data_IF_355291353818
#
_entry.id   IF_355291353818
#
_cell.length_a   1.000
_cell.length_b   1.000
_cell.length_c   1.000
_cell.angle_alpha   90.00
_cell.angle_beta   90.00
_cell.angle_gamma   90.00
#
_symmetry.space_group_name_H-M   'P 1'
#
loop_
_entity.id
_entity.type
_entity.pdbx_description
1 polymer ?
#
# COMPACT_ATOMS: atom_id res chain seq x y z
N UNK A 1 -18.31 -15.41 -0.10
CA UNK A 1 -17.68 -15.64 -1.16
C UNK A 1 -16.77 -15.07 -1.79
N UNK A 2 -16.37 -13.94 -1.69
CA UNK A 2 -15.52 -13.13 -2.14
C UNK A 2 -14.33 -14.04 -1.98
N UNK A 3 -13.86 -13.77 -0.81
CA UNK A 3 -12.23 -14.81 -0.07
C UNK A 3 -12.40 -16.12 -0.09
N UNK A 4 -13.40 -16.30 -0.68
CA UNK A 4 -13.79 -18.41 -0.60
C UNK A 4 -13.63 -18.44 -2.24
N UNK A 5 -13.69 -18.12 -3.03
CA UNK A 5 -13.52 -18.07 -4.55
C UNK A 5 -12.48 -17.23 -5.37
N UNK A 6 -11.39 -16.04 -4.70
CA UNK A 6 -10.72 -16.01 -5.51
C UNK A 6 -9.25 -16.53 -4.34
N UNK A 7 -9.45 -17.56 -5.37
CA UNK A 7 -8.50 -18.30 -5.03
C UNK A 7 -8.15 -19.30 -6.18
N UNK A 8 -6.96 -19.73 -6.75
CA UNK A 8 -6.32 -20.89 -7.51
C UNK A 8 -7.63 -22.08 -7.42
N UNK A 9 -8.17 -22.32 -8.50
CA UNK A 9 -9.14 -23.38 -8.76
C UNK A 9 -10.55 -23.29 -8.31
N UNK A 10 -11.41 -22.31 -7.57
CA UNK A 10 -12.35 -21.79 -7.55
C UNK A 10 -12.82 -20.56 -8.15
N UNK A 11 -11.61 -19.64 -8.42
CA UNK A 11 -11.78 -18.54 -9.55
C UNK A 11 -12.53 -19.12 -10.81
N UNK A 12 -12.76 -20.37 -11.86
CA UNK A 12 -12.99 -20.75 -12.66
C UNK A 12 -14.60 -20.70 -12.42
N UNK A 13 -15.28 -20.78 -10.96
CA UNK A 13 -16.44 -20.51 -10.38
C UNK A 13 -17.34 -19.07 -10.92
N UNK A 14 -16.23 -18.28 -10.95
CA UNK A 14 -16.69 -16.98 -10.63
C UNK A 14 -17.66 -16.15 -11.62
N UNK A 15 -17.22 -16.37 -12.98
CA UNK A 15 -18.04 -16.12 -13.89
C UNK A 15 -19.54 -16.44 -13.89
N UNK A 16 -19.88 -17.64 -12.99
CA UNK A 16 -21.05 -18.28 -13.19
C UNK A 16 -21.66 -18.07 -11.77
N UNK A 17 -21.20 -17.12 -10.82
CA UNK A 17 -21.26 -16.78 -9.51
C UNK A 17 -21.70 -15.52 -9.75
N UNK A 18 -21.62 -14.66 -10.50
CA UNK A 18 -21.47 -13.49 -10.69
C UNK A 18 -22.98 -13.41 -11.50
N UNK A 19 -22.97 -14.29 -12.88
CA UNK A 19 -24.29 -14.33 -13.62
C UNK A 19 -25.19 -13.98 -12.87
N UNK A 20 -25.20 -15.74 -12.30
CA UNK A 20 -26.19 -16.28 -11.44
C UNK A 20 -26.84 -15.32 -10.50
N UNK A 21 -25.77 -14.47 -9.34
CA UNK A 21 -25.69 -13.28 -8.79
C UNK A 21 -26.98 -12.03 -9.63
N UNK A 22 -26.51 -11.65 -10.51
CA UNK A 22 -27.43 -11.07 -11.29
C UNK A 22 -28.50 -10.97 -12.04
N UNK A 23 -28.89 -12.11 -12.22
CA UNK A 23 -29.79 -13.39 -13.08
C UNK A 23 -30.23 -14.34 -12.06
N UNK A 24 -30.69 -13.92 -10.66
CA UNK A 24 -31.53 -15.33 -9.98
C UNK A 24 -32.68 -15.98 -10.61
N UNK A 25 -33.24 -15.27 -10.76
CA UNK A 25 -34.51 -16.32 -11.59
C UNK A 25 -34.19 -17.28 -12.78
N UNK A 26 -32.60 -17.12 -13.24
CA UNK A 26 -32.35 -18.23 -14.00
C UNK A 26 -30.98 -19.32 -13.31
N UNK A 27 -31.05 -19.25 -12.25
CA UNK A 27 -30.38 -20.32 -11.68
C UNK A 27 -31.33 -21.48 -12.35
N UNK A 28 -30.29 -22.19 -12.67
CA UNK A 28 -30.97 -24.16 -13.19
C UNK A 28 -30.01 -24.69 -12.15
N UNK A 29 -30.83 -25.96 -11.25
CA UNK A 29 -29.65 -26.73 -10.27
C UNK A 29 -30.14 -27.78 -11.12
N UNK A 30 -29.17 -28.97 -10.96
CA UNK A 30 -29.30 -30.79 -11.70
C UNK A 30 -30.50 -30.77 -10.59
N UNK A 31 -30.59 -31.01 -9.49
CA UNK A 31 -31.75 -31.28 -8.74
C UNK A 31 -32.62 -30.04 -7.93
N UNK A 32 -34.21 -30.24 -8.14
CA UNK A 32 -34.64 -29.26 -6.82
C UNK A 32 -34.19 -29.29 -5.64
N UNK A 33 -33.31 -30.81 -4.73
CA UNK A 33 -33.14 -30.67 -3.62
C UNK A 33 -31.52 -30.07 -3.50
N UNK A 34 -31.37 -29.25 -4.48
CA UNK A 34 -29.63 -28.58 -4.35
C UNK A 34 -30.17 -26.92 -4.39
N UNK A 35 -31.43 -26.65 -4.44
CA UNK A 35 -31.42 -25.38 -4.33
C UNK A 35 -31.68 -24.85 -2.95
N UNK A 36 -32.27 -25.42 -1.82
CA UNK A 36 -31.73 -24.45 -0.68
C UNK A 36 -30.49 -24.83 0.03
N UNK A 37 -29.50 -25.81 -0.20
CA UNK A 37 -28.33 -25.68 -0.42
C UNK A 37 -27.42 -24.67 -0.99
N UNK A 38 -27.64 -24.29 -1.96
CA UNK A 38 -27.02 -24.00 -2.82
C UNK A 38 -27.54 -22.21 -3.46
N UNK A 39 -28.41 -22.14 -2.90
CA UNK A 39 -29.29 -20.64 -2.79
C UNK A 39 -28.03 -19.31 -2.66
N UNK A 40 -27.97 -19.81 -1.36
CA UNK A 40 -26.58 -18.48 -0.53
C UNK A 40 -25.43 -18.72 -0.98
N UNK A 41 -25.38 -19.48 -2.26
CA UNK A 41 -24.07 -19.32 -2.46
C UNK A 41 -24.55 -19.11 -4.35
N UNK A 42 -25.69 -18.74 -4.97
CA UNK A 42 -26.23 -18.49 -6.17
C UNK A 42 -25.71 -20.14 -7.15
N UNK A 43 -26.50 -20.47 -6.50
CA UNK A 43 -26.00 -21.87 -7.26
C UNK A 43 -24.53 -22.78 -7.24
N UNK A 44 -23.51 -22.07 -6.68
CA UNK A 44 -22.35 -22.65 -6.97
C UNK A 44 -21.93 -23.69 -5.71
N UNK A 45 -21.26 -24.18 -5.70
CA UNK A 45 -20.45 -24.83 -4.61
C UNK A 45 -19.45 -23.51 -3.89
N UNK A 46 -19.33 -23.36 -2.72
CA UNK A 46 -18.45 -22.79 -2.25
C UNK A 46 -17.56 -23.18 -0.97
N UNK A 47 -18.46 -23.96 -0.38
CA UNK A 47 -18.21 -24.13 0.81
C UNK A 47 -18.17 -25.86 1.17
N UNK A 48 -17.15 -25.64 2.70
CA UNK A 48 -16.77 -27.40 2.70
C UNK A 48 -18.50 -28.04 3.33
N UNK A 49 -18.92 -27.03 3.99
CA UNK A 49 -20.55 -27.62 4.66
C UNK A 49 -21.47 -27.69 3.57
N UNK A 50 -21.64 -27.29 2.54
CA UNK A 50 -22.01 -27.32 1.55
C UNK A 50 -22.04 -28.77 0.98
N UNK A 51 -21.01 -29.05 0.61
CA UNK A 51 -20.37 -30.51 0.38
C UNK A 51 -20.62 -31.82 1.39
N UNK A 52 -21.30 -31.26 2.35
CA UNK A 52 -21.36 -32.14 3.78
C UNK A 52 -22.90 -32.57 3.40
N UNK A 53 -23.43 -31.37 3.06
CA UNK A 53 -24.52 -31.28 3.04
C UNK A 53 -25.45 -31.56 1.67
N UNK A 54 -24.93 -32.38 1.06
CA UNK A 54 -25.41 -32.33 -0.22
C UNK A 54 -25.18 -34.15 0.05
N UNK A 55 -23.75 -34.64 0.74
CA UNK A 55 -24.02 -35.96 0.96
C UNK A 55 -25.75 -36.30 1.83
N UNK A 56 -25.82 -35.51 2.97
CA UNK A 56 -26.40 -36.17 3.78
C UNK A 56 -27.99 -35.86 3.21
N UNK A 57 -28.28 -34.71 2.37
CA UNK A 57 -29.42 -34.86 1.97
C UNK A 57 -29.89 -35.94 0.56
N UNK A 58 -28.55 -35.22 -0.34
CA UNK A 58 -29.29 -35.84 -1.31
C UNK A 58 -29.00 -37.59 -1.35
N UNK A 59 -28.50 -38.25 -0.37
CA UNK A 59 -27.72 -39.81 -0.49
C UNK A 59 -28.08 -40.32 0.83
N UNK A 60 -28.09 -39.42 1.93
CA UNK A 60 -28.86 -40.21 3.25
C UNK A 60 -27.78 -40.68 4.22
N UNK A 61 -26.32 -39.84 4.56
CA UNK A 61 -25.34 -39.64 4.77
C UNK A 61 -25.57 -39.61 6.14
N UNK A 62 -25.18 -39.97 7.34
CA UNK A 62 -24.50 -39.71 8.41
C UNK A 62 -23.69 -37.78 8.48
N UNK A 63 -23.49 -37.19 9.86
CA UNK A 63 -22.71 -36.22 9.71
C UNK A 63 -21.30 -36.88 9.75
N UNK A 64 -20.92 -37.54 10.05
CA UNK A 64 -19.35 -38.61 10.53
C UNK A 64 -18.93 -39.22 9.09
N UNK A 65 -20.04 -39.50 8.26
CA UNK A 65 -19.78 -40.32 6.87
C UNK A 65 -19.40 -39.48 5.93
N UNK A 66 -20.16 -38.01 5.92
CA UNK A 66 -20.10 -36.87 5.07
C UNK A 66 -18.91 -36.32 5.43
N UNK A 67 -18.46 -35.55 6.47
CA UNK A 67 -17.42 -35.47 7.39
C UNK A 67 -15.92 -36.05 6.79
N UNK A 68 -15.47 -38.02 6.79
CA UNK A 68 -15.19 -38.69 6.40
C UNK A 68 -14.79 -38.63 5.06
N UNK A 69 -15.85 -38.63 4.13
CA UNK A 69 -15.63 -37.89 2.41
C UNK A 69 -14.97 -36.82 2.28
N UNK A 70 -15.49 -35.98 2.83
CA UNK A 70 -14.68 -34.25 2.79
C UNK A 70 -13.00 -34.67 3.14
N UNK A 71 -12.72 -35.05 4.21
CA UNK A 71 -11.59 -35.05 4.63
C UNK A 71 -10.29 -36.14 3.50
N UNK A 72 -11.10 -36.98 3.16
CA UNK A 72 -10.82 -37.67 1.59
C UNK A 72 -10.68 -37.34 0.35
N UNK A 73 -11.38 -36.62 -0.12
CA UNK A 73 -11.43 -35.49 -1.01
C UNK A 73 -10.47 -34.43 -1.27
N UNK A 74 -10.48 -33.52 0.07
CA UNK A 74 -9.23 -32.64 0.46
C UNK A 74 -7.67 -32.97 0.46
N UNK A 75 -7.76 -34.92 0.56
CA UNK A 75 -6.45 -35.36 1.10
C UNK A 75 -6.43 -35.90 -0.33
N UNK A 76 -7.58 -35.78 -1.74
CA UNK A 76 -7.14 -36.20 -3.11
C UNK A 76 -7.13 -37.98 -2.86
N UNK A 77 -7.73 -38.86 -2.07
CA UNK A 77 -7.43 -40.69 -1.73
C UNK A 77 -8.38 -41.14 -2.86
N UNK A 78 -7.67 -41.32 -3.91
CA UNK A 78 -8.22 -41.46 -5.06
C UNK A 78 -9.40 -42.99 -4.69
N UNK A 79 -8.84 -43.83 -4.08
CA UNK A 79 -9.57 -45.39 -3.84
C UNK A 79 -10.35 -45.16 -2.65
N UNK A 80 -10.27 -44.01 -1.44
CA UNK A 80 -11.65 -43.98 -0.99
C UNK A 80 -12.96 -43.05 -1.70
N UNK A 81 -12.64 -41.96 -2.27
CA UNK A 81 -13.55 -41.08 -3.06
C UNK A 81 -14.43 -41.65 -4.07
N UNK A 82 -13.49 -42.82 -4.75
CA UNK A 82 -14.26 -43.81 -5.99
C UNK A 82 -15.66 -44.61 -5.64
N UNK A 83 -14.77 -45.79 -4.17
CA UNK A 83 -15.65 -46.30 -3.18
C UNK A 83 -16.95 -45.42 -2.53
N UNK A 84 -17.14 -43.90 -2.01
CA UNK A 84 -17.92 -43.29 -1.67
C UNK A 84 -18.72 -42.72 -2.74
N UNK A 85 -18.15 -42.75 -4.28
CA UNK A 85 -18.94 -42.38 -5.50
C UNK A 85 -20.14 -43.23 -5.53
N UNK A 86 -19.81 -44.78 -5.38
CA UNK A 86 -20.95 -46.19 -5.34
C UNK A 86 -21.47 -46.26 -4.45
N UNK A 87 -21.29 -45.56 -2.72
CA UNK A 87 -22.57 -45.41 -1.93
C UNK A 87 -23.22 -43.89 -2.22
N UNK A 88 -22.79 -42.87 -2.69
CA UNK A 88 -23.30 -41.89 -2.98
C UNK A 88 -24.47 -42.29 -3.93
N UNK A 89 -24.43 -42.72 -4.97
CA UNK A 89 -25.29 -43.34 -6.05
C UNK A 89 -26.29 -43.82 -5.59
N UNK A 90 -25.61 -45.42 -5.12
CA UNK A 90 -26.63 -46.65 -5.25
C UNK A 90 -27.03 -47.09 -3.70
N UNK A 91 -26.22 -46.11 -2.56
CA UNK A 91 -25.99 -46.27 -1.30
C UNK A 91 -25.30 -47.48 -1.18
N UNK A 92 -25.35 -47.24 0.64
CA UNK A 92 -24.68 -48.87 1.24
C UNK A 92 -25.54 -49.45 1.99
N UNK A 93 -25.19 -50.96 2.39
CA UNK A 93 -26.24 -52.03 3.18
C UNK A 93 -25.13 -52.28 4.29
N UNK A 94 -23.53 -51.83 4.32
CA UNK A 94 -22.74 -52.38 4.94
C UNK A 94 -23.00 -51.88 7.08
N UNK A 95 -22.75 -52.82 7.87
CA UNK A 95 -22.86 -51.97 8.75
C UNK A 95 -21.85 -51.32 9.15
N UNK A 96 -22.60 -49.68 10.05
CA UNK A 96 -22.31 -48.73 9.83
C UNK A 96 -21.35 -47.70 8.76
N UNK A 97 -21.88 -48.06 7.88
CA UNK A 97 -21.71 -47.46 6.37
C UNK A 97 -23.35 -47.28 5.69
N UNK A 98 -24.42 -47.63 6.47
CA UNK A 98 -25.71 -47.64 5.81
C UNK A 98 -26.23 -45.95 5.05
N UNK A 99 -26.37 -46.17 3.94
CA UNK A 99 -27.09 -44.59 3.12
C UNK A 99 -27.70 -45.52 1.94
N UNK A 100 -29.08 -44.81 1.99
CA UNK A 100 -29.75 -45.25 0.95
C UNK A 100 -28.96 -44.98 -0.72
N UNK A 101 -28.47 -43.95 -0.92
CA UNK A 101 -28.16 -43.65 -1.79
C UNK A 101 -29.19 -42.52 -2.65
N UNK A 102 -28.43 -41.98 -3.86
CA UNK A 102 -29.26 -40.69 -4.41
C UNK A 102 -30.47 -41.25 -5.04
N UNK A 103 -30.56 -42.68 -5.66
CA UNK A 103 -31.28 -43.24 -6.72
C UNK A 103 -32.59 -43.64 -5.71
N UNK A 104 -32.07 -44.24 -4.51
CA UNK A 104 -33.32 -44.49 -3.65
C UNK A 104 -33.90 -43.30 -3.22
N UNK A 105 -33.08 -42.08 -3.37
CA UNK A 105 -34.09 -40.50 -2.94
C UNK A 105 -34.40 -40.48 -4.20
N UNK A 106 -34.83 -40.66 -5.37
CA UNK A 106 -35.91 -39.88 -6.33
C UNK A 106 -34.99 -39.06 -7.56
N UNK A 107 -33.40 -39.38 -7.22
CA UNK A 107 -32.43 -38.39 -8.14
C UNK A 107 -31.85 -39.58 -9.24
N UNK A 108 -31.80 -39.33 -10.60
CA UNK A 108 -31.40 -40.20 -11.82
C UNK A 108 -29.96 -39.77 -11.34
N UNK A 109 -29.18 -41.61 -11.73
CA UNK A 109 -27.84 -42.04 -11.67
C UNK A 109 -26.80 -40.90 -12.36
N UNK A 110 -27.58 -40.54 -13.79
CA UNK A 110 -26.65 -39.75 -14.51
C UNK A 110 -26.40 -38.64 -13.20
N UNK A 111 -27.39 -37.50 -12.82
CA UNK A 111 -27.34 -36.43 -12.07
C UNK A 111 -27.14 -36.89 -11.18
N UNK A 112 -26.68 -38.03 -10.27
CA UNK A 112 -26.03 -38.10 -9.03
C UNK A 112 -24.82 -38.50 -9.41
N UNK A 113 -24.06 -38.86 -10.58
CA UNK A 113 -23.13 -39.28 -10.71
C UNK A 113 -21.89 -37.61 -11.60
N UNK A 114 -23.10 -36.42 -11.89
CA UNK A 114 -22.62 -35.30 -11.90
C UNK A 114 -22.30 -34.28 -10.95
N UNK A 115 -23.33 -34.71 -10.39
CA UNK A 115 -22.99 -33.88 -8.66
C UNK A 115 -21.78 -34.14 -8.15
N UNK A 116 -21.56 -35.25 -8.17
CA UNK A 116 -20.40 -36.16 -7.68
C UNK A 116 -19.27 -35.97 -8.06
N UNK A 117 -19.18 -35.37 -9.75
CA UNK A 117 -17.88 -35.19 -9.64
C UNK A 117 -17.60 -33.46 -9.53
N UNK A 118 -18.50 -33.08 -10.09
CA UNK A 118 -18.57 -31.33 -9.30
C UNK A 118 -18.34 -31.11 -8.38
N UNK A 119 -18.87 -31.81 -7.64
CA UNK A 119 -18.32 -31.65 -5.98
C UNK A 119 -16.71 -32.14 -5.43
N UNK A 120 -16.50 -33.15 -6.44
CA UNK A 120 -15.14 -34.36 -6.02
C UNK A 120 -14.24 -33.29 -7.19
N UNK A 121 -14.60 -32.12 -8.08
CA UNK A 121 -13.26 -31.33 -8.54
C UNK A 121 -13.50 -30.25 -7.63
N UNK A 122 -14.51 -29.56 -6.79
CA UNK A 122 -14.31 -28.20 -5.68
C UNK A 122 -13.82 -28.78 -4.42
N UNK A 123 -13.91 -29.86 -3.73
CA UNK A 123 -13.82 -30.50 -2.32
C UNK A 123 -12.26 -30.69 -2.40
N UNK A 124 -11.31 -30.17 -3.36
CA UNK A 124 -9.68 -30.15 -2.86
C UNK A 124 -9.86 -28.84 -3.00
N UNK A 125 -10.41 -27.52 -2.96
CA UNK A 125 -10.45 -25.87 -2.74
C UNK A 125 -11.29 -25.32 -2.00
N UNK A 126 -12.09 -26.26 -1.34
CA UNK A 126 -13.50 -25.94 -0.70
C UNK A 126 -13.53 -25.16 0.49
N UNK A 127 -14.23 -23.93 0.97
CA UNK A 127 -13.17 -23.39 2.00
C UNK A 127 -14.21 -23.48 3.05
N UNK A 128 -13.83 -23.50 4.18
CA UNK A 128 -15.02 -23.52 5.24
C UNK A 128 -15.38 -22.21 5.81
N UNK A 129 -16.94 -22.58 5.85
CA UNK A 129 -17.77 -21.17 5.71
C UNK A 129 -17.83 -20.60 7.09
N UNK A 130 -17.76 -21.28 8.35
CA UNK A 130 -17.28 -20.58 9.17
C UNK A 130 -15.90 -19.59 9.59
N UNK A 131 -14.91 -20.21 8.91
CA UNK A 131 -14.04 -18.99 8.67
C UNK A 131 -14.09 -17.47 8.01
N UNK A 132 -14.72 -18.25 6.31
CA UNK A 132 -15.20 -17.37 5.71
C UNK A 132 -16.74 -16.04 6.26
N UNK A 133 -17.26 -16.44 7.22
CA UNK A 133 -17.96 -15.62 7.61
C UNK A 133 -17.22 -14.45 9.10
N UNK A 134 -16.34 -15.13 9.70
CA UNK A 134 -15.69 -14.31 10.63
C UNK A 134 -14.82 -13.60 9.58
N UNK A 135 -14.34 -13.17 8.55
CA UNK A 135 -13.77 -12.49 8.28
C UNK A 135 -14.76 -11.65 7.15
N UNK A 136 -15.65 -11.83 6.68
CA UNK A 136 -16.71 -11.18 6.13
C UNK A 136 -17.18 -9.99 7.37
N UNK A 137 -17.32 -10.48 9.07
CA UNK A 137 -17.66 -9.81 9.79
C UNK A 137 -16.26 -8.99 10.35
N UNK A 138 -15.12 -9.09 10.31
CA UNK A 138 -14.33 -8.28 10.33
C UNK A 138 -13.89 -7.61 8.87
N UNK A 139 -14.30 -7.75 8.17
CA UNK A 139 -14.33 -6.89 6.74
C UNK A 139 -15.32 -5.91 6.49
N UNK A 140 -16.60 -6.34 7.33
CA UNK A 140 -17.74 -5.57 7.67
C UNK A 140 -17.41 -3.90 8.50
N UNK A 141 -17.06 -4.86 9.77
CA UNK A 141 -16.39 -3.84 10.81
C UNK A 141 -15.05 -2.99 10.23
N UNK A 142 -14.13 -3.34 9.47
CA UNK A 142 -12.75 -2.55 8.91
C UNK A 142 -13.45 -1.33 7.85
N UNK A 143 -14.68 -2.08 7.00
CA UNK A 143 -15.62 -0.49 5.95
C UNK A 143 -16.33 0.00 6.96
N UNK A 144 -16.26 -0.14 8.13
CA UNK A 144 -17.84 0.40 8.49
C UNK A 144 -16.89 1.54 8.99
N UNK A 145 -15.83 1.28 10.01
CA UNK A 145 -14.79 2.11 10.36
C UNK A 145 -14.47 2.99 9.32
N UNK A 146 -14.08 2.69 8.28
CA UNK A 146 -13.12 3.61 7.30
C UNK A 146 -14.15 4.45 6.62
N UNK A 147 -15.81 4.58 6.44
CA UNK A 147 -16.35 4.76 6.42
C UNK A 147 -16.85 5.78 7.67
N UNK A 148 -17.26 5.58 8.58
CA UNK A 148 -17.26 6.71 9.47
C UNK A 148 -16.48 7.14 10.41
N UNK A 149 -15.24 6.97 10.08
CA UNK A 149 -14.53 7.26 10.89
C UNK A 149 -12.84 7.22 10.41
N UNK A 150 -12.86 7.80 9.04
CA UNK A 150 -11.66 7.80 8.11
C UNK A 150 -10.64 8.26 9.17
N UNK A 151 -10.38 9.44 9.65
CA UNK A 151 -8.97 9.65 10.00
C UNK A 151 -8.78 8.97 10.97
N UNK A 152 -9.51 8.46 11.86
CA UNK A 152 -8.72 7.36 13.03
C UNK A 152 -8.35 5.90 12.50
N UNK A 153 -9.39 5.17 11.48
CA UNK A 153 -9.31 4.25 10.95
C UNK A 153 -7.74 4.35 9.90
N UNK A 154 -7.85 5.02 9.52
CA UNK A 154 -6.21 5.74 8.25
C UNK A 154 -5.10 5.96 9.03
N UNK A 155 -5.25 6.78 10.47
CA UNK A 155 -4.38 6.47 11.18
C UNK A 155 -4.42 5.17 12.39
N UNK A 156 -4.67 4.56 12.24
CA UNK A 156 -4.54 2.99 13.08
C UNK A 156 -3.58 2.07 12.10
N UNK A 157 -4.42 2.29 10.46
CA UNK A 157 -3.62 1.74 9.43
C UNK A 157 -2.46 1.84 9.35
N UNK A 158 -2.14 3.11 9.44
CA UNK A 158 -0.55 3.70 9.09
C UNK A 158 0.25 3.54 10.40
N UNK A 159 -0.24 3.07 11.56
CA UNK A 159 0.53 2.84 12.57
C UNK A 159 0.89 1.53 12.71
N UNK A 160 -0.21 0.32 11.63
CA UNK A 160 0.74 -1.02 11.65
C UNK A 160 1.14 -1.37 10.86
N UNK A 161 1.72 -0.74 10.05
CA UNK A 161 2.75 -0.25 9.03
C UNK A 161 3.96 0.22 9.20
N UNK A 162 4.30 0.98 9.97
CA UNK A 162 5.24 1.71 10.59
C UNK A 162 6.42 1.70 10.39
N UNK A 163 7.14 0.17 10.40
CA UNK A 163 8.11 -0.62 9.80
C UNK A 163 8.41 -0.59 8.60
N UNK A 164 7.67 -0.37 7.48
CA UNK A 164 7.49 -0.62 6.19
C UNK A 164 6.85 0.71 5.34
N UNK A 165 7.96 1.19 5.39
CA UNK A 165 7.86 2.75 4.26
C UNK A 165 6.97 3.16 3.25
N UNK A 166 7.02 2.02 2.31
CA UNK A 166 6.31 1.66 0.77
C UNK A 166 4.71 1.61 1.29
N UNK A 167 4.41 0.52 2.16
CA UNK A 167 2.66 0.78 2.81
C UNK A 167 2.29 2.06 3.43
N UNK A 168 3.36 2.95 3.80
CA UNK A 168 3.52 4.11 5.10
C UNK A 168 3.00 5.38 3.52
N UNK A 169 3.67 5.30 2.27
CA UNK A 169 3.17 5.86 1.13
C UNK A 169 1.86 5.41 0.34
N UNK A 170 2.13 4.40 0.39
CA UNK A 170 0.28 3.71 -0.38
C UNK A 170 -0.69 4.35 0.43
N UNK A 171 -0.73 4.12 1.58
CA UNK A 171 -1.81 4.59 2.48
C UNK A 171 -1.98 5.88 2.89
N UNK A 172 -0.78 6.95 3.18
CA UNK A 172 -0.67 8.09 2.92
C UNK A 172 -1.55 8.23 1.41
N UNK A 173 -1.07 8.24 0.12
CA UNK A 173 -1.75 8.16 -0.97
C UNK A 173 -3.18 8.35 -0.68
N UNK A 174 -3.39 7.05 -0.01
CA UNK A 174 -5.37 6.70 0.33
C UNK A 174 -5.45 7.80 0.91
N UNK A 175 -5.27 8.41 2.06
CA UNK A 175 -5.33 9.20 2.74
C UNK A 175 -5.73 10.32 2.09
N UNK A 176 -4.95 11.17 1.20
CA UNK A 176 -5.10 12.23 -0.14
C UNK A 176 -6.21 11.90 -0.33
N UNK A 177 -6.64 10.27 -1.06
CA UNK A 177 -7.83 10.24 -2.02
C UNK A 177 -8.73 10.31 -1.46
N UNK A 178 -8.74 10.31 0.17
CA UNK A 178 -10.10 9.99 1.01
C UNK A 178 -10.45 11.64 1.56
N UNK A 179 -9.29 12.59 0.65
CA UNK A 179 -9.36 14.29 1.12
C UNK A 179 -8.66 14.16 2.92
N UNK A 180 -8.22 13.04 3.31
CA UNK A 180 -7.55 13.60 4.50
C UNK A 180 -6.04 14.09 4.85
N UNK A 181 -5.94 15.29 5.85
CA UNK A 181 -4.65 15.80 5.15
C UNK A 181 -3.53 15.01 6.33
N UNK A 182 -2.38 14.94 5.63
CA UNK A 182 -1.31 14.08 6.79
C UNK A 182 -0.67 15.05 7.44
N UNK A 183 -0.47 15.77 8.57
CA UNK A 183 0.47 16.83 9.27
C UNK A 183 1.62 16.26 9.42
N UNK A 184 2.39 17.11 9.70
CA UNK A 184 3.95 16.94 10.07
C UNK A 184 3.88 16.69 11.21
N UNK A 185 4.96 16.29 11.77
CA UNK A 185 5.29 15.53 12.93
C UNK A 185 5.73 16.66 14.07
N UNK A 186 5.54 16.73 15.06
CA UNK A 186 5.89 17.53 15.98
C UNK A 186 6.20 17.01 17.51
N UNK A 187 7.36 17.37 18.18
CA UNK A 187 7.45 16.62 19.05
C UNK A 187 7.13 16.54 20.74
N UNK A 188 6.32 18.50 20.59
CA UNK A 188 5.21 18.68 21.73
C UNK A 188 4.13 18.25 21.53
N UNK A 189 3.54 17.30 20.24
CA UNK A 189 2.13 16.89 20.14
C UNK A 189 2.01 15.26 19.54
N UNK A 190 2.91 15.21 18.19
CA UNK A 190 2.94 14.14 17.72
C UNK A 190 2.61 12.42 18.77
N UNK A 191 2.50 11.45 18.78
CA UNK A 191 2.87 10.57 19.69
C UNK A 191 3.90 9.38 18.51
N UNK A 192 4.08 8.22 19.57
CA UNK A 192 5.14 7.34 18.40
C UNK A 192 4.31 6.63 17.16
N UNK A 193 2.92 6.33 17.08
CA UNK A 193 2.17 6.17 16.04
C UNK A 193 1.52 7.93 15.29
N UNK A 194 0.55 7.12 13.69
CA UNK A 194 0.01 8.63 13.52
C UNK A 194 -1.17 8.09 14.57
N UNK A 195 -1.96 9.82 14.59
CA UNK A 195 -3.04 9.85 15.53
C UNK A 195 -4.41 10.60 14.55
N UNK A 196 -5.03 10.50 14.86
CA UNK A 196 -6.42 11.70 14.09
C UNK A 196 -6.40 12.66 14.93
N UNK A 197 -6.25 13.77 14.41
CA UNK A 197 -6.17 15.43 14.97
C UNK A 197 -7.31 16.33 13.85
N UNK A 198 -8.15 16.22 14.40
CA UNK A 198 -9.32 17.39 14.58
C UNK A 198 -10.12 16.73 12.84
N UNK A 199 -10.30 15.38 12.10
CA UNK A 199 -10.49 15.38 10.65
C UNK A 199 -9.09 15.38 10.20
N UNK A 200 -7.93 15.18 10.32
CA UNK A 200 -6.47 15.71 10.23
C UNK A 200 -5.69 14.25 10.57
N UNK A 201 -4.50 13.61 10.08
CA UNK A 201 -4.11 12.99 10.84
C UNK A 201 -2.72 13.43 10.97
N UNK A 202 -1.85 13.05 12.36
CA UNK A 202 -0.90 13.93 12.53
C UNK A 202 0.27 12.62 12.64
N UNK A 203 1.45 12.88 12.07
CA UNK A 203 2.84 11.99 11.51
C UNK A 203 3.07 11.59 12.70
N UNK A 204 3.30 10.04 13.09
CA UNK A 204 4.12 9.39 14.19
C UNK A 204 5.45 9.44 14.09
N UNK A 205 6.01 10.30 15.01
CA UNK A 205 7.40 10.33 15.26
C UNK A 205 7.91 8.73 15.37
N UNK A 206 7.80 7.79 15.47
CA UNK A 206 8.24 6.18 14.79
C UNK A 206 8.38 6.05 13.79
N UNK A 207 7.66 7.06 12.46
CA UNK A 207 7.74 6.60 11.26
C UNK A 207 8.93 7.43 10.59
N UNK A 208 9.64 8.82 11.55
CA UNK A 208 10.87 9.07 11.25
C UNK A 208 12.12 8.60 11.37
N UNK A 209 12.89 8.17 10.09
CA UNK A 209 14.04 6.94 9.81
C UNK A 209 15.22 7.27 10.83
N UNK A 210 15.69 5.90 11.95
CA UNK A 210 16.83 6.27 12.61
C UNK A 210 16.42 6.94 14.16
N UNK A 211 15.34 7.28 14.20
CA UNK A 211 14.44 7.62 15.45
C UNK A 211 14.71 6.29 15.75
N UNK A 212 14.55 5.53 17.34
CA UNK A 212 14.57 4.67 18.15
C UNK A 212 13.27 4.43 18.92
N UNK A 213 12.21 3.56 18.88
CA UNK A 213 11.02 3.73 19.55
C UNK A 213 11.12 3.81 21.31
N UNK A 214 12.04 3.48 21.67
CA UNK A 214 12.33 3.66 23.04
C UNK A 214 12.54 5.06 23.72
N UNK A 215 13.58 6.19 22.43
CA UNK A 215 13.75 7.54 22.59
C UNK A 215 11.97 7.99 22.45
N UNK A 216 11.35 7.43 21.51
CA UNK A 216 10.07 7.85 21.28
C UNK A 216 9.37 7.87 22.30
N UNK A 217 9.19 6.92 23.35
CA UNK A 217 8.27 6.72 24.17
C UNK A 217 8.87 7.50 25.21
N UNK A 218 10.26 8.03 25.76
CA UNK A 218 10.56 8.89 26.75
C UNK A 218 10.33 10.50 26.25
N UNK A 219 10.69 10.72 24.98
CA UNK A 219 10.00 11.84 24.45
C UNK A 219 9.06 12.16 24.60
N UNK A 220 7.65 11.35 24.76
CA UNK A 220 6.25 11.56 24.67
C UNK A 220 5.70 11.60 25.77
N UNK A 221 6.69 11.01 27.37
CA UNK A 221 6.10 10.83 28.65
C UNK A 221 6.53 11.89 29.26
N UNK A 222 8.01 12.18 29.07
CA UNK A 222 8.61 13.79 28.73
C UNK A 222 7.56 15.02 29.21
N UNK A 223 7.36 15.31 28.14
CA UNK A 223 6.48 16.25 27.73
C UNK A 223 5.34 16.73 28.63
N UNK A 224 4.86 15.54 29.03
CA UNK A 224 3.60 15.46 29.88
C UNK A 224 3.64 16.30 31.28
N UNK A 225 4.67 16.07 31.48
CA UNK A 225 5.30 17.20 32.61
C UNK A 225 5.11 18.56 32.23
N UNK A 226 6.35 19.01 31.10
CA UNK A 226 5.98 20.15 30.45
C UNK A 226 6.43 20.06 29.02
N UNK A 227 6.24 21.13 28.18
CA UNK A 227 6.17 21.24 26.29
C UNK A 227 7.88 21.27 26.50
N UNK A 228 8.82 20.82 25.45
CA UNK A 228 9.85 21.28 25.37
C UNK A 228 9.65 22.70 24.55
N UNK A 229 10.59 24.11 25.25
CA UNK A 229 10.76 24.96 24.81
C UNK A 229 11.94 25.13 23.46
N UNK A 230 12.67 24.43 23.54
CA UNK A 230 13.58 24.28 22.47
C UNK A 230 14.50 23.14 22.07
N UNK A 231 15.14 23.09 20.93
CA UNK A 231 16.08 22.26 20.66
C UNK A 231 17.30 21.66 22.08
N UNK A 232 17.47 22.91 22.74
CA UNK A 232 18.80 22.60 23.40
C UNK A 232 17.89 22.17 24.79
N UNK A 233 16.81 22.24 25.87
CA UNK A 233 15.90 21.71 26.04
C UNK A 233 15.37 20.36 26.02
N UNK A 234 14.97 19.55 24.26
CA UNK A 234 14.91 18.95 24.60
C UNK A 234 15.72 17.93 24.59
N UNK A 235 17.67 18.28 23.62
CA UNK A 235 18.70 17.39 24.07
C UNK A 235 19.17 17.20 25.33
N UNK A 236 18.70 17.91 26.52
CA UNK A 236 19.36 18.46 28.12
C UNK A 236 18.31 17.22 28.25
N UNK A 237 17.24 17.10 28.54
CA UNK A 237 15.95 16.45 28.69
C UNK A 237 16.23 14.23 28.39
N UNK A 238 16.53 14.42 27.33
CA UNK A 238 16.50 13.08 26.62
C UNK A 238 18.14 13.09 26.64
N UNK A 239 19.14 13.51 27.39
CA UNK A 239 20.45 13.02 27.95
C UNK A 239 20.38 11.94 28.44
N UNK A 240 21.46 10.84 28.26
CA UNK A 240 21.32 9.81 29.05
C UNK A 240 20.09 8.60 28.61
N UNK A 241 19.57 8.70 27.27
CA UNK A 241 18.63 7.70 26.68
C UNK A 241 19.40 7.35 25.25
N UNK A 242 18.61 6.78 24.41
CA UNK A 242 19.07 6.05 22.86
C UNK A 242 19.40 7.77 22.47
N UNK A 243 19.62 8.98 22.73
CA UNK A 243 19.67 10.21 21.69
C UNK A 243 21.08 10.23 20.87
N UNK A 244 20.63 10.48 19.92
CA UNK A 244 22.01 10.30 19.19
C UNK A 244 21.77 11.25 18.00
N UNK A 245 23.18 12.11 17.58
CA UNK A 245 22.88 13.13 16.35
C UNK A 245 21.88 12.87 15.32
N UNK A 246 22.19 11.79 14.85
CA UNK A 246 21.50 11.04 13.82
C UNK A 246 20.29 11.10 13.96
N UNK A 247 19.09 10.47 15.05
CA UNK A 247 17.74 10.84 15.52
C UNK A 247 17.64 12.26 15.28
N UNK A 248 18.60 13.11 16.21
CA UNK A 248 17.57 14.17 16.24
C UNK A 248 18.22 15.25 15.11
N UNK A 249 18.99 14.97 14.04
CA UNK A 249 18.92 15.56 12.51
C UNK A 249 17.65 15.33 11.44
N UNK A 250 17.47 14.00 11.66
CA UNK A 250 16.07 13.14 11.04
C UNK A 250 14.95 13.70 11.67
N UNK A 251 14.53 14.18 13.16
CA UNK A 251 13.79 14.60 13.46
C UNK A 251 13.14 16.50 13.07
N UNK A 252 14.41 17.21 12.99
CA UNK A 252 14.97 18.11 12.40
C UNK A 252 14.33 18.21 10.96
N UNK A 253 14.73 17.15 10.28
CA UNK A 253 14.50 17.22 8.62
C UNK A 253 13.17 16.98 8.26
N UNK A 254 12.32 16.10 9.35
CA UNK A 254 10.96 15.85 9.40
C UNK A 254 10.17 16.94 9.87
N UNK A 255 10.93 18.18 10.20
CA UNK A 255 9.51 19.59 10.62
C UNK A 255 9.65 19.31 12.00
N UNK A 256 10.23 18.05 13.06
CA UNK A 256 9.61 18.01 14.12
C UNK A 256 9.62 18.99 15.46
N UNK A 257 9.89 19.94 15.07
CA UNK A 257 10.92 20.82 15.70
C UNK A 257 10.16 22.76 15.19
N UNK A 258 9.62 22.09 14.32
CA UNK A 258 9.38 23.43 13.56
C UNK A 258 7.98 24.89 14.48
N UNK A 259 7.58 24.14 15.22
CA UNK A 259 6.81 25.10 15.90
C UNK A 259 7.51 25.98 17.08
N UNK A 260 8.79 25.52 17.31
CA UNK A 260 9.94 26.11 18.32
C UNK A 260 9.79 27.54 17.31
N UNK A 261 9.78 27.59 16.06
CA UNK A 261 10.11 29.08 15.30
C UNK A 261 11.38 29.23 15.04
N UNK A 262 12.57 28.40 15.40
CA UNK A 262 13.75 28.48 14.46
C UNK A 262 13.92 27.09 13.50
N UNK A 263 14.21 28.13 12.33
CA UNK A 263 14.10 27.46 11.12
C UNK A 263 15.31 26.58 11.16
N UNK A 264 14.86 25.50 9.96
CA UNK A 264 15.77 23.89 9.97
C UNK A 264 17.36 23.69 9.81
N UNK A 265 17.66 24.64 9.11
CA UNK A 265 19.14 25.15 8.65
C UNK A 265 19.92 25.22 10.22
N UNK A 266 19.44 26.51 10.67
CA UNK A 266 19.98 26.82 11.51
C UNK A 266 20.33 25.68 13.15
N UNK A 267 18.74 24.51 13.00
CA UNK A 267 19.01 23.71 14.29
C UNK A 267 19.82 22.51 13.75
N UNK A 268 19.81 21.93 12.57
CA UNK A 268 20.89 21.27 12.10
C UNK A 268 22.19 21.69 12.21
N UNK A 269 22.25 22.75 11.88
CA UNK A 269 24.39 23.36 12.31
C UNK A 269 24.32 23.59 13.59
N UNK A 270 23.49 23.39 14.60
CA UNK A 270 23.57 23.77 16.04
C UNK A 270 23.85 22.57 16.54
N UNK A 271 23.16 21.20 16.06
CA UNK A 271 23.18 20.21 16.74
C UNK A 271 24.43 19.78 17.74
N UNK A 272 25.72 19.28 16.93
CA UNK A 272 27.22 19.39 17.50
C UNK A 272 27.53 20.24 18.56
N UNK A 273 26.71 21.17 18.58
CA UNK A 273 27.33 22.27 19.88
C UNK A 273 25.92 22.13 20.72
N UNK A 274 24.89 21.19 20.53
CA UNK A 274 24.18 21.21 21.43
C UNK A 274 24.59 19.85 21.98
N UNK A 275 24.78 18.85 21.29
CA UNK A 275 24.79 17.33 22.00
C UNK A 275 26.33 18.09 22.94
N UNK A 276 27.19 18.88 22.58
CA UNK A 276 28.52 18.66 23.47
C UNK A 276 28.26 19.62 24.64
N UNK A 277 27.53 20.91 24.73
CA UNK A 277 27.09 21.75 25.68
C UNK A 277 26.26 20.84 26.72
N UNK A 278 25.55 19.84 25.82
CA UNK A 278 24.95 19.12 27.44
C UNK A 278 25.64 18.00 27.66
N UNK A 279 26.71 17.06 27.20
CA UNK A 279 27.47 16.42 27.92
C UNK A 279 28.67 17.35 29.30
N UNK A 280 29.01 18.39 28.33
CA UNK A 280 29.27 19.26 29.23
C UNK A 280 28.92 19.60 30.44
N UNK A 281 27.64 19.96 30.61
CA UNK A 281 26.92 20.34 31.83
C UNK A 281 26.50 19.07 32.74
N UNK A 282 26.33 17.81 31.81
CA UNK A 282 25.83 16.64 32.39
C UNK A 282 27.05 16.16 33.52
N UNK A 283 28.47 16.31 32.91
CA UNK A 283 29.35 15.64 33.37
C UNK A 283 30.17 17.00 34.96
N UNK A 284 29.81 17.74 34.31
CA UNK A 284 29.80 19.18 35.78
C UNK A 284 28.95 18.77 36.81
N UNK A 285 27.65 18.33 36.27
CA UNK A 285 26.45 17.91 37.77
C UNK A 285 26.92 16.51 38.25
N UNK A 286 27.76 16.02 37.31
CA UNK A 286 27.82 14.23 38.46
C UNK A 286 29.25 14.70 38.90
N UNK A 287 30.04 15.68 38.66
CA UNK A 287 31.17 15.80 39.22
C UNK A 287 31.24 16.57 41.10
N UNK A 288 30.20 17.21 40.97
CA UNK A 288 29.41 17.36 42.39
C UNK A 288 30.46 18.82 42.92
N UNK A 289 31.20 19.44 41.89
CA UNK A 289 32.02 20.73 42.00
C UNK A 289 30.94 21.72 41.63
N UNK A 290 30.19 21.76 43.24
CA UNK A 290 29.36 22.99 44.03
C UNK A 290 31.29 24.13 43.62
N UNK A 291 31.27 24.82 42.57
CA UNK A 291 32.94 25.69 42.73
C UNK A 291 32.55 26.55 44.33
N UNK A 292 33.24 25.82 44.63
CA UNK A 292 33.66 27.07 46.42
C UNK A 292 33.70 27.84 45.99
N UNK A 293 34.51 28.85 45.10
CA UNK A 293 34.73 30.10 44.60
C UNK A 293 32.83 30.62 44.57
N UNK A 294 32.15 29.95 43.50
CA UNK A 294 31.22 30.94 43.47
C UNK A 294 29.89 30.91 45.25
N UNK A 295 30.10 30.28 45.74
CA UNK A 295 29.90 30.63 46.85
C UNK A 295 30.61 31.26 48.27
N UNK A 296 31.27 32.14 47.37
CA UNK A 296 32.14 32.66 48.39
C UNK A 296 31.92 34.17 47.34
N UNK A 297 31.91 34.48 46.45
CA UNK A 297 32.14 35.56 45.46
C UNK A 297 30.15 36.40 46.05
N UNK A 298 29.84 35.24 46.54
CA UNK A 298 27.98 36.90 47.28
C UNK A 298 27.54 36.61 45.43
N UNK A 299 27.55 36.36 44.63
CA UNK A 299 27.57 36.44 43.45
C UNK A 299 26.29 35.29 43.21
N UNK A 300 24.98 35.66 43.27
CA UNK A 300 24.09 34.92 43.52
C UNK A 300 23.77 35.23 41.98
N UNK A 301 24.72 34.45 40.94
CA UNK A 301 24.44 34.03 39.63
C UNK A 301 23.02 33.17 39.67
N UNK A 302 22.08 33.42 39.58
CA UNK A 302 20.85 32.83 38.66
C UNK A 302 21.73 32.66 36.97
N UNK A 303 22.80 31.90 36.95
CA UNK A 303 22.88 31.71 35.30
C UNK A 303 22.06 30.62 34.58
N UNK A 304 21.18 31.73 33.99
CA UNK A 304 20.12 31.40 33.09
C UNK A 304 20.59 30.69 32.52
N UNK A 305 21.43 29.46 32.40
CA UNK A 305 22.17 28.59 31.40
C UNK A 305 21.23 27.54 30.72
N UNK A 306 20.02 27.61 31.04
CA UNK A 306 19.23 27.07 30.30
C UNK A 306 18.98 27.59 28.74
N UNK A 307 19.76 27.99 28.12
CA UNK A 307 19.84 28.38 26.79
C UNK A 307 20.83 28.23 26.06
N UNK A 308 21.07 27.77 24.70
CA UNK A 308 22.39 27.57 24.11
C UNK A 308 22.14 28.90 22.66
N UNK A 309 22.56 29.53 22.31
CA UNK A 309 22.60 30.58 20.99
C UNK A 309 22.49 29.82 19.74
N UNK A 310 21.48 29.77 18.88
CA UNK A 310 21.44 29.24 17.97
C UNK A 310 22.23 30.49 16.86
N UNK A 311 23.06 29.98 16.40
CA UNK A 311 23.87 30.83 15.00
C UNK A 311 22.12 31.20 13.60
N UNK A 312 21.90 32.40 13.42
CA UNK A 312 21.06 32.30 12.31
C UNK A 312 21.92 32.01 10.83
N UNK A 313 20.82 31.01 10.05
CA UNK A 313 21.67 30.49 9.01
C UNK A 313 19.73 31.19 8.22
N UNK A 314 20.34 31.14 6.34
CA UNK A 314 19.05 31.20 6.21
C UNK A 314 18.80 29.87 6.24
N UNK A 315 17.12 29.82 5.63
CA UNK A 315 16.47 28.66 5.88
C UNK A 315 17.06 27.86 4.41
N UNK A 316 16.69 26.68 4.26
CA UNK A 316 16.61 25.74 3.09
C UNK A 316 15.87 26.01 1.74
N UNK A 317 16.01 26.14 0.99
CA UNK A 317 14.76 26.05 -0.07
C UNK A 317 13.65 25.46 -0.20
N UNK A 318 12.75 26.45 -0.43
CA UNK A 318 11.82 25.16 -0.46
C UNK A 318 11.90 23.42 -1.11
N UNK A 319 12.35 23.66 -1.95
CA UNK A 319 12.89 22.31 -2.50
C UNK A 319 13.57 21.22 -1.68
N UNK A 320 14.87 21.85 -1.00
CA UNK A 320 15.68 21.12 -0.17
C UNK A 320 14.83 20.60 0.99
N UNK A 321 13.86 21.59 1.46
CA UNK A 321 13.17 20.95 2.46
C UNK A 321 12.24 20.01 2.57
N UNK A 322 11.43 19.59 0.90
CA UNK A 322 10.79 18.95 0.56
C UNK A 322 11.62 17.43 0.46
N UNK A 323 12.91 17.65 -0.10
CA UNK A 323 13.46 16.57 -0.62
C UNK A 323 14.14 15.74 1.02
N UNK A 324 14.64 16.25 1.83
CA UNK A 324 14.61 16.78 3.17
C UNK A 324 13.76 15.39 3.83
N UNK A 325 12.51 16.04 4.24
CA UNK A 325 11.51 15.72 4.40
C UNK A 325 10.85 14.07 4.01
N UNK A 326 10.93 13.92 2.57
CA UNK A 326 11.08 12.82 1.95
C UNK A 326 12.49 11.58 2.40
N UNK A 327 13.59 12.33 2.12
CA UNK A 327 14.99 10.87 2.60
C UNK A 327 14.16 10.67 4.12
N UNK A 328 13.90 11.64 5.21
CA UNK A 328 13.66 10.53 6.52
C UNK A 328 11.98 10.45 6.98
N UNK A 329 11.24 10.87 6.26
CA UNK A 329 10.13 10.22 6.28
C UNK A 329 9.21 9.24 5.60
N UNK A 330 9.86 9.48 3.80
CA UNK A 330 9.54 8.51 3.03
C UNK A 330 7.84 9.58 1.71
N UNK A 331 7.66 11.01 2.87
CA UNK A 331 6.84 11.78 2.04
C UNK A 331 7.35 13.00 1.97
N UNK A 332 6.24 13.66 1.35
CA UNK A 332 6.73 15.15 1.60
C UNK A 332 5.62 15.73 2.61
N UNK A 333 5.52 16.21 3.90
CA UNK A 333 4.93 16.78 4.51
C UNK A 333 4.37 18.40 4.63
N UNK A 334 5.42 18.99 4.17
CA UNK A 334 4.64 20.37 4.70
C UNK A 334 4.08 21.05 2.98
N UNK A 335 4.69 20.40 1.59
CA UNK A 335 3.81 20.37 0.03
C UNK A 335 4.45 19.50 -0.67
N UNK A 336 3.77 19.92 -1.97
CA UNK A 336 4.65 19.28 -2.97
C UNK A 336 5.59 19.71 -3.74
N UNK A 337 6.57 19.07 -4.62
CA UNK A 337 7.46 19.62 -5.82
C UNK A 337 6.72 20.34 -6.64
N UNK A 338 5.58 19.77 -6.80
CA UNK A 338 4.11 20.70 -8.20
C UNK A 338 3.59 21.69 -7.32
N UNK A 339 4.00 22.11 -6.24
CA UNK A 339 2.86 22.80 -5.68
C UNK A 339 3.56 24.23 -6.31
N UNK A 340 4.80 24.75 -6.57
CA UNK A 340 4.83 25.79 -7.36
C UNK A 340 4.81 25.76 -8.66
N UNK A 341 4.48 24.84 -9.39
CA UNK A 341 4.25 24.50 -10.87
C UNK A 341 2.65 24.23 -11.18
N UNK A 342 1.54 24.71 -10.51
CA UNK A 342 0.12 24.37 -10.34
C UNK A 342 -0.32 25.13 -11.65
N UNK A 343 0.22 26.36 -12.07
CA UNK A 343 -0.37 26.83 -13.29
C UNK A 343 0.20 26.56 -14.55
N UNK A 344 1.43 25.95 -14.24
CA UNK A 344 2.08 25.19 -15.89
C UNK A 344 1.60 24.04 -15.87
N UNK A 345 1.21 23.06 -14.80
CA UNK A 345 1.06 21.58 -14.55
C UNK A 345 -0.24 21.94 -15.30
N UNK A 346 -1.16 23.31 -14.54
CA UNK A 346 -3.08 22.81 -15.25
C UNK A 346 -2.82 23.33 -17.02
N UNK A 347 -1.70 24.18 -17.12
CA UNK A 347 -1.86 24.35 -18.96
C UNK A 347 -0.82 23.42 -19.43
N UNK A 348 0.12 22.71 -19.26
CA UNK A 348 0.86 21.86 -20.20
C UNK A 348 0.50 20.31 -20.02
N UNK A 349 0.01 19.72 -18.83
CA UNK A 349 -0.64 18.27 -18.92
C UNK A 349 -2.32 17.95 -19.58
N UNK A 350 -1.95 17.47 -20.67
CA UNK A 350 -3.41 16.97 -21.16
C UNK A 350 -4.23 15.72 -20.48
N UNK A 351 -3.62 15.23 -19.15
CA UNK A 351 -3.91 14.25 -18.48
C UNK A 351 -3.54 14.44 -17.15
N UNK A 352 -4.24 14.34 -15.96
CA UNK A 352 -3.60 13.63 -14.31
C UNK A 352 -3.45 12.19 -14.28
N UNK A 353 -2.30 12.05 -13.54
CA UNK A 353 -2.11 10.54 -13.64
C UNK A 353 -3.14 9.72 -12.70
N UNK A 354 -3.90 10.44 -12.02
CA UNK A 354 -5.52 9.96 -11.93
C UNK A 354 -6.30 9.31 -12.90
N UNK A 355 -6.23 10.21 -13.59
CA UNK A 355 -7.19 10.07 -15.00
C UNK A 355 -6.61 8.54 -16.03
N UNK A 356 -5.11 8.72 -15.91
CA UNK A 356 -4.51 7.92 -16.42
C UNK A 356 -4.52 6.28 -15.89
N UNK A 357 -4.58 6.17 -14.75
CA UNK A 357 -4.29 4.91 -13.93
C UNK A 357 -6.37 4.66 -13.39
N UNK A 358 -6.95 5.54 -13.59
CA UNK A 358 -8.79 5.16 -13.16
C UNK A 358 -9.03 4.01 -14.28
N UNK A 359 -10.36 3.64 -13.66
CA UNK A 359 -11.22 2.55 -13.81
C UNK A 359 -11.82 3.03 -15.95
N UNK A 360 -11.34 4.26 -16.27
CA UNK A 360 -11.94 4.79 -17.31
C UNK A 360 -10.26 4.96 -18.67
N UNK A 361 -9.43 4.30 -17.62
CA UNK A 361 -7.66 4.64 -18.44
C UNK A 361 -8.23 3.48 -19.36
N UNK A 362 -9.06 2.73 -20.05
CA UNK A 362 -8.63 1.56 -21.02
C UNK A 362 -9.42 2.49 -22.56
N UNK A 363 -10.14 3.41 -22.33
CA UNK A 363 -10.55 4.74 -23.15
C UNK A 363 -9.81 5.15 -23.56
N UNK A 364 -8.43 5.57 -22.79
CA UNK A 364 -7.44 6.19 -23.74
C UNK A 364 -6.25 5.37 -24.07
N UNK A 365 -6.17 3.81 -24.46
CA UNK A 365 -5.08 3.15 -24.28
C UNK A 365 -4.87 3.27 -26.17
N UNK A 366 -3.06 3.57 -25.75
CA UNK A 366 -2.86 3.69 -27.12
C UNK A 366 -3.10 5.63 -27.52
N UNK A 367 -3.44 6.53 -27.02
CA UNK A 367 -3.44 7.54 -27.03
C UNK A 367 -2.14 8.45 -26.73
N UNK A 368 -1.78 9.45 -27.32
CA UNK A 368 -0.57 10.09 -27.31
C UNK A 368 -0.79 11.09 -25.77
N UNK A 369 -0.19 11.25 -24.65
CA UNK A 369 -0.92 12.01 -23.83
C UNK A 369 0.72 13.09 -22.94
N UNK A 370 0.18 13.78 -22.32
CA UNK A 370 1.09 14.64 -21.60
C UNK A 370 0.49 14.71 -20.43
N UNK A 371 1.76 14.28 -19.57
CA UNK A 371 1.38 14.46 -17.97
C UNK A 371 2.86 15.36 -17.57
N UNK A 372 2.98 16.41 -16.35
CA UNK A 372 3.25 17.05 -16.01
C UNK A 372 3.83 16.10 -14.47
N UNK A 373 4.75 15.93 -14.20
CA UNK A 373 4.96 15.23 -13.01
C UNK A 373 6.86 15.34 -12.36
N UNK A 374 6.66 14.62 -10.89
CA UNK A 374 8.02 14.60 -10.70
C UNK A 374 8.13 13.31 -10.54
N UNK A 375 9.94 12.88 -10.77
CA UNK A 375 10.49 11.66 -10.52
C UNK A 375 10.59 11.48 -9.46
N UNK A 376 10.10 10.19 -9.34
CA UNK A 376 10.22 9.84 -7.96
C UNK A 376 11.67 8.61 -7.50
N UNK A 377 11.36 7.88 -8.79
CA UNK A 377 12.73 6.64 -8.31
C UNK A 377 12.97 6.53 -10.51
N UNK A 378 14.25 6.32 -10.91
CA UNK A 378 14.44 5.39 -11.87
C UNK A 378 15.03 4.04 -11.14
N UNK A 379 15.00 3.04 -12.17
CA UNK A 379 15.08 1.55 -12.20
C UNK A 379 15.79 1.51 -13.56
N UNK A 380 16.89 1.64 -13.73
CA UNK A 380 17.82 1.15 -15.26
C UNK A 380 17.87 -0.51 -15.26
N UNK A 381 17.59 -0.94 -16.82
CA UNK A 381 17.30 -2.35 -17.20
C UNK A 381 18.01 -2.35 -18.06
N UNK A 382 19.14 -3.30 -18.52
CA UNK A 382 19.53 -3.70 -19.83
C UNK A 382 18.45 -4.67 -20.46
N UNK A 383 18.32 -4.63 -21.69
CA UNK A 383 17.51 -5.14 -22.55
C UNK A 383 18.50 -6.36 -23.21
N UNK A 384 17.50 -7.41 -23.63
CA UNK A 384 18.18 -8.35 -24.75
C UNK A 384 19.35 -7.76 -25.59
N UNK A 385 19.11 -6.96 -26.54
CA UNK A 385 20.11 -5.96 -27.21
C UNK A 385 21.36 -5.67 -26.69
N UNK A 386 21.11 -5.76 -24.69
CA UNK A 386 21.98 -4.94 -24.24
C UNK A 386 22.84 -3.58 -24.44
N UNK A 387 20.96 -2.69 -24.94
CA UNK A 387 20.71 -1.57 -24.46
C UNK A 387 20.27 -1.10 -23.44
N UNK A 388 21.01 0.53 -22.97
CA UNK A 388 19.51 0.37 -21.73
C UNK A 388 18.48 0.93 -21.75
N UNK A 389 17.46 0.62 -20.95
CA UNK A 389 16.13 1.53 -20.47
C UNK A 389 15.72 1.42 -19.25
N UNK A 390 14.74 2.44 -19.25
CA UNK A 390 14.38 2.82 -17.58
C UNK A 390 12.98 2.66 -17.78
N UNK A 391 12.94 1.99 -15.99
CA UNK A 391 11.33 2.16 -15.40
C UNK A 391 11.35 3.41 -14.59
N UNK A 392 11.07 4.40 -14.82
CA UNK A 392 10.63 5.77 -14.07
C UNK A 392 9.10 5.33 -13.12
N UNK A 393 9.72 5.75 -11.77
CA UNK A 393 7.78 5.91 -10.84
C UNK A 393 7.75 7.43 -11.06
N UNK A 394 6.97 8.32 -11.68
CA UNK A 394 6.61 9.35 -11.58
C UNK A 394 5.44 10.02 -10.80
N UNK A 395 5.06 10.82 -10.06
CA UNK A 395 4.16 11.64 -9.10
C UNK A 395 3.75 12.60 -9.60
N UNK A 396 2.06 12.64 -9.43
CA UNK A 396 1.68 14.32 -9.70
C UNK A 396 0.99 14.40 -8.28
N UNK A 397 0.08 15.55 -8.52
CA UNK A 397 -0.89 15.72 -7.74
C UNK A 397 -1.78 14.83 -7.05
N UNK A 398 -1.53 13.60 -8.08
CA UNK A 398 -3.56 13.01 -8.06
C UNK A 398 -2.99 11.52 -8.01
N UNK A 399 -2.26 11.55 -8.26
CA UNK A 399 -1.16 9.72 -8.25
C UNK A 399 0.09 9.39 -8.43
N UNK A 400 0.50 8.28 -8.62
CA UNK A 400 1.52 7.72 -9.32
C UNK A 400 1.28 6.71 -9.63
N UNK A 401 2.36 7.03 -11.70
CA UNK A 401 2.49 5.68 -12.58
C UNK A 401 3.42 5.55 -12.71
N UNK A 402 3.71 4.55 -13.43
CA UNK A 402 5.33 3.86 -14.15
C UNK A 402 5.44 4.66 -15.10
N UNK A 403 6.40 4.98 -15.90
CA UNK A 403 6.93 5.19 -17.49
C UNK A 403 7.98 4.49 -17.58
N UNK A 404 7.47 3.75 -19.03
CA UNK A 404 8.58 3.40 -19.60
C UNK A 404 9.72 4.20 -20.45
N UNK A 405 11.10 4.08 -20.13
CA UNK A 405 11.42 4.78 -20.99
C UNK A 405 12.98 3.76 -21.76
N UNK A 406 12.09 3.67 -23.69
CA UNK A 406 13.18 3.30 -24.16
C UNK A 406 14.64 3.35 -24.54
N UNK A 407 15.50 2.51 -25.04
CA UNK A 407 16.78 3.18 -24.79
C UNK A 407 16.90 4.35 -26.07
N UNK A 408 16.33 4.79 -27.11
CA UNK A 408 16.71 5.71 -27.99
C UNK A 408 16.19 6.94 -27.00
N UNK A 409 15.02 7.23 -25.85
CA UNK A 409 14.65 8.40 -25.25
C UNK A 409 15.24 9.02 -24.19
N UNK A 410 16.49 7.42 -23.42
CA UNK A 410 16.79 7.38 -22.33
C UNK A 410 17.81 7.85 -22.91
N UNK A 411 18.63 7.84 -24.32
CA UNK A 411 20.16 8.16 -24.47
C UNK A 411 19.92 10.15 -24.87
N UNK A 412 18.51 10.58 -25.15
CA UNK A 412 18.21 11.50 -25.63
C UNK A 412 18.20 12.41 -24.11
N UNK A 413 17.03 11.93 -22.92
CA UNK A 413 17.23 12.90 -21.73
C UNK A 413 17.36 12.36 -20.44
N UNK A 414 18.29 11.71 -20.93
CA UNK A 414 19.04 11.21 -19.36
C UNK A 414 19.53 11.88 -18.24
N UNK A 415 20.00 13.22 -18.66
CA UNK A 415 20.04 14.05 -17.89
C UNK A 415 18.96 15.00 -17.04
N UNK A 416 17.94 14.95 -18.35
CA UNK A 416 17.00 15.62 -17.66
C UNK A 416 15.82 14.32 -16.19
N UNK A 417 16.21 13.41 -16.76
CA UNK A 417 15.57 12.37 -16.00
C UNK A 417 16.58 11.72 -14.48
N UNK A 418 16.36 12.45 -13.63
CA UNK A 418 17.23 12.81 -12.35
C UNK A 418 15.52 12.77 -11.52
N UNK A 419 16.10 11.94 -10.08
CA UNK A 419 14.78 11.91 -9.00
C UNK A 419 14.84 13.21 -8.60
N UNK A 420 13.50 13.95 -8.06
CA UNK A 420 13.18 15.01 -7.80
C UNK A 420 12.95 15.93 -8.97
N UNK A 421 13.42 15.92 -9.83
CA UNK A 421 13.07 16.46 -11.14
C UNK A 421 11.52 16.85 -11.41
N UNK A 422 11.29 17.95 -11.51
CA UNK A 422 9.68 18.48 -12.20
C UNK A 422 10.23 18.27 -13.86
N UNK A 423 9.00 17.43 -14.46
CA UNK A 423 9.55 17.22 -15.79
C UNK A 423 7.94 17.01 -16.46
N UNK A 424 8.04 17.97 -17.83
CA UNK A 424 6.66 17.07 -18.97
C UNK A 424 7.16 15.88 -19.59
N UNK A 425 6.28 15.01 -19.24
CA UNK A 425 6.48 13.32 -19.86
C UNK A 425 5.25 13.48 -21.29
N UNK A 426 6.05 13.52 -22.38
CA UNK A 426 5.15 12.95 -23.53
C UNK A 426 5.26 11.29 -23.80
N UNK A 427 3.94 10.91 -24.42
CA UNK A 427 3.79 9.58 -24.29
C UNK A 427 2.77 9.02 -24.66
N UNK A 428 3.05 7.75 -24.91
CA UNK A 428 1.81 6.89 -25.31
C UNK A 428 0.92 5.99 -24.35
N UNK A 429 0.03 5.98 -23.67
CA UNK A 429 -0.75 5.20 -22.62
C UNK A 429 -1.14 3.96 -22.68
N UNK A 430 0.07 2.98 -22.13
CA UNK A 430 -0.16 1.25 -22.42
C UNK A 430 -1.22 0.76 -21.62
N UNK A 431 -2.72 0.54 -21.73
CA UNK A 431 -3.51 -0.21 -20.71
C UNK A 431 -3.67 -1.80 -20.91
N UNK A 432 -3.16 -2.44 -20.23
CA UNK A 432 -3.60 -3.98 -20.14
C UNK A 432 -4.29 -4.33 -19.43
N UNK A 433 -5.23 -5.61 -19.65
CA UNK A 433 -6.35 -6.51 -18.83
C UNK A 433 -4.85 -7.16 -17.73
N UNK A 434 -4.92 -6.64 -16.22
CA UNK A 434 -4.07 -7.22 -15.51
C UNK A 434 -3.26 -6.83 -15.37
N UNK A 435 -2.71 -5.59 -15.95
CA UNK A 435 -1.28 -4.77 -15.60
C UNK A 435 -2.01 -3.46 -15.28
N UNK A 436 -1.11 -2.69 -14.12
CA UNK A 436 -1.43 -1.29 -13.85
C UNK A 436 -0.89 -0.38 -15.09
N UNK A 437 -1.62 0.50 -15.56
CA UNK A 437 -1.39 1.18 -16.75
C UNK A 437 0.06 1.92 -16.72
N UNK A 438 0.59 1.86 -17.68
CA UNK A 438 1.91 2.55 -18.03
C UNK A 438 2.28 3.89 -19.12
N UNK A 439 2.52 4.54 -19.04
CA UNK A 439 2.91 5.44 -20.19
C UNK A 439 4.74 5.38 -20.73
N UNK A 440 4.50 4.99 -22.37
CA UNK A 440 5.92 4.96 -22.92
C UNK A 440 6.08 6.31 -23.53
N UNK A 441 7.42 6.63 -22.51
CA UNK A 441 7.39 8.17 -22.61
C UNK A 441 8.49 8.24 -24.91
N UNK A 442 8.02 9.49 -25.20
CA UNK A 442 8.60 9.68 -26.55
C UNK A 442 9.22 10.91 -26.49
N UNK A 443 8.79 11.61 -25.62
CA UNK A 443 9.99 12.92 -24.88
C UNK A 443 9.56 13.44 -23.39
N UNK A 444 10.49 13.77 -22.88
CA UNK A 444 11.27 14.54 -21.76
C UNK A 444 11.82 15.47 -21.75
N UNK A 445 10.97 16.46 -20.89
CA UNK A 445 11.64 17.94 -20.84
C UNK A 445 11.34 18.58 -19.65
N UNK A 446 12.76 19.30 -19.01
CA UNK A 446 12.53 19.59 -17.53
C UNK A 446 10.98 21.17 -17.76
N UNK A 447 10.10 21.26 -16.94
CA UNK A 447 9.19 22.14 -17.08
C UNK A 447 9.19 23.46 -16.95
N UNK A 448 11.04 24.19 -16.29
CA UNK A 448 11.01 25.22 -16.91
C UNK A 448 11.60 25.54 -18.68
N UNK A 449 11.16 26.62 -18.91
CA UNK A 449 11.15 26.31 -20.17
C UNK A 449 10.74 25.56 -21.10
N UNK A 450 9.77 24.74 -20.70
CA UNK A 450 8.80 23.88 -21.59
C UNK A 450 8.04 24.96 -22.55
N UNK A 451 7.58 24.70 -24.16
CA UNK A 451 6.78 25.05 -24.82
C UNK A 451 6.16 24.24 -25.59
N UNK A 452 4.79 23.92 -25.14
CA UNK A 452 3.81 23.32 -25.86
C UNK A 452 3.79 23.37 -27.54
N UNK A 453 4.13 24.83 -27.75
CA UNK A 453 4.21 24.96 -29.52
C UNK A 453 5.69 24.68 -30.02
N UNK A 454 6.60 24.55 -29.23
CA UNK A 454 7.79 24.26 -30.03
C UNK A 454 7.87 22.94 -30.12
N UNK A 455 8.31 23.06 -31.91
CA UNK A 455 8.58 21.63 -32.34
C UNK A 455 9.88 21.52 -32.22
N UNK A 456 9.79 20.09 -31.24
CA UNK A 456 11.34 20.09 -30.32
C UNK A 456 11.69 19.25 -31.64
N UNK A 457 13.22 19.51 -31.69
CA UNK A 457 13.49 19.19 -33.08
C UNK A 457 14.45 17.62 -33.22
N UNK A 458 13.91 16.91 -32.35
CA UNK A 458 14.26 15.82 -31.84
C UNK A 458 13.29 14.70 -31.46
N UNK A 459 12.30 14.63 -32.21
CA UNK A 459 11.39 13.67 -32.12
C UNK A 459 11.76 13.00 -33.36
N UNK A 460 12.25 11.78 -32.32
CA UNK A 460 12.59 10.48 -33.15
C UNK A 460 11.46 9.93 -34.00
N UNK A 461 11.80 9.75 -35.55
CA UNK A 461 10.89 9.93 -36.59
C UNK A 461 10.41 8.19 -36.20
N UNK A 462 9.65 7.52 -35.36
CA UNK A 462 9.07 6.35 -34.86
C UNK A 462 8.13 5.96 -36.06
N UNK A 463 7.76 6.99 -37.19
CA UNK A 463 7.00 6.69 -37.80
C UNK A 463 7.57 5.51 -39.42
N UNK A 464 8.71 5.73 -39.38
CA UNK A 464 9.52 5.08 -40.66
C UNK A 464 10.13 3.42 -40.16
N UNK A 465 10.27 2.93 -39.41
CA UNK A 465 10.44 1.87 -39.24
C UNK A 465 9.06 0.87 -38.32
N UNK A 466 8.01 1.32 -38.22
CA UNK A 466 6.73 0.31 -38.11
C UNK A 466 5.91 -0.09 -39.26
N UNK A 467 6.51 0.41 -40.34
CA UNK A 467 6.31 -0.55 -41.76
C UNK A 467 7.03 -2.08 -41.73
N UNK A 468 6.25 -2.98 -41.92
CA UNK A 468 7.16 -4.15 -42.51
C UNK A 468 7.55 -5.12 -41.02
N UNK A 469 6.17 -5.02 -39.87
CA UNK A 469 6.85 -6.59 -39.54
C UNK A 469 5.66 -7.84 -39.53
N UNK A 470 4.92 -8.29 -39.94
CA UNK A 470 3.99 -9.05 -39.89
C UNK A 470 3.83 -10.67 -39.17
N UNK A 471 3.56 -9.86 -38.11
CA UNK A 471 3.30 -11.48 -36.98
C UNK A 471 2.26 -12.06 -37.77
N UNK A 472 2.69 -13.54 -38.51
CA UNK A 472 2.16 -14.68 -38.32
C UNK A 472 1.62 -15.91 -37.03
N UNK A 473 0.70 -15.75 -36.21
CA UNK A 473 0.59 -16.93 -35.67
C UNK A 473 0.28 -18.08 -36.10
N UNK A 474 0.72 -18.81 -35.96
CA UNK A 474 0.71 -19.94 -36.21
C UNK A 474 -0.02 -20.60 -35.59
N UNK A 475 -1.56 -21.31 -35.48
CA UNK A 475 -1.95 -22.13 -34.65
C UNK A 475 -1.71 -23.31 -34.97
N UNK A 476 -0.78 -24.32 -34.04
CA UNK A 476 0.20 -25.69 -34.03
C UNK A 476 -1.26 -25.94 -33.37
N UNK A 477 -2.09 -26.78 -34.57
CA UNK A 477 -3.18 -27.63 -33.44
C UNK A 477 -2.73 -28.96 -33.29
N UNK A 478 -2.99 -29.29 -31.80
CA UNK A 478 -2.95 -30.65 -31.34
C UNK A 478 -3.68 -30.82 -30.28
#
# INVERSE_FOLDING_TARGET
ALISLYRPGPMDSIPTYLRNRHEPDKISYKTPQLAHILDVTNGCIVYQEQVMQIFRELAGFSFGQADNVRRAMSKKKHAVMEAEREHFVHGCTEPGHECPGCVANGISEEVANEIYDEMSSFASYAFNKSHAACYAYVAFQTAYLKCHYPSEFMAALLTSVLDNTDKVIEYSGECARLGLKVLPPDVNISNGGFTADNGKIRFGLNAVKNVGRNLIERVVEERKEKPYSSLYDFCKRMHGTELNRRAVECLIKAGAFDSMGVNRHSLVEAVDGIIKSVESDSRRNLEGQLDLFSVMSGESQTSDTDSYEIKPFPEYSHTELLQQEKEVSGLYLSGHPLDAYREQSARFASNSIKELTGEDAHKLDGNHVRIVCTVVKNRMMTTKSNTMMAFTSVEDLTGTMEVIVFPRVLDTFRDTLKENAVVVIEGRLSVREDEPSKLMAESISPIEGYDPKRPQANRPNLMRDAAQRLYVRLQIGR
#
